data_IF_537192335573
#
_entry.id   IF_537192335573
#
_cell.length_a   1.000
_cell.length_b   1.000
_cell.length_c   1.000
_cell.angle_alpha   90.00
_cell.angle_beta   90.00
_cell.angle_gamma   90.00
#
_symmetry.space_group_name_H-M   'P 1'
#
loop_
_entity.id
_entity.type
_entity.pdbx_description
1 polymer ?
#
# COMPACT_ATOMS: atom_id res chain seq x y z
N UNK A 1 17.27 2.99 2.68
CA UNK A 1 16.46 3.85 2.45
C UNK A 1 15.41 3.90 3.76
N UNK A 2 15.70 3.34 4.68
CA UNK A 2 14.81 2.79 5.85
C UNK A 2 15.69 3.92 7.07
N UNK A 3 16.77 4.47 7.15
CA UNK A 3 17.42 4.61 8.17
C UNK A 3 16.87 6.07 9.09
N UNK A 4 16.51 6.63 7.95
CA UNK A 4 15.49 7.71 8.66
C UNK A 4 14.36 7.79 9.25
N UNK A 5 13.63 6.80 9.33
CA UNK A 5 12.00 6.78 10.13
C UNK A 5 12.10 5.95 11.28
N UNK A 6 11.07 6.51 11.97
CA UNK A 6 10.89 5.87 13.09
C UNK A 6 10.42 4.81 13.25
N UNK A 7 10.74 3.63 14.59
CA UNK A 7 10.19 2.24 14.28
C UNK A 7 8.98 2.19 13.83
N UNK A 8 8.10 3.44 14.32
CA UNK A 8 6.51 2.99 13.80
C UNK A 8 6.62 3.57 12.10
N UNK A 9 6.73 4.32 11.74
CA UNK A 9 7.10 5.05 10.17
C UNK A 9 7.29 3.91 9.48
N UNK A 10 8.64 2.99 9.80
CA UNK A 10 8.74 2.47 8.72
C UNK A 10 7.34 0.65 8.94
N UNK A 11 6.77 0.56 9.89
CA UNK A 11 5.23 -0.25 10.14
C UNK A 11 4.45 0.08 8.88
N UNK A 12 4.19 1.44 9.40
CA UNK A 12 2.78 2.00 8.37
C UNK A 12 3.58 2.01 6.97
N UNK A 13 4.79 2.37 6.48
CA UNK A 13 5.43 2.44 5.28
C UNK A 13 5.38 0.92 4.78
N UNK A 14 5.79 -0.28 5.63
CA UNK A 14 5.49 -1.57 5.21
C UNK A 14 4.27 -1.84 4.43
N UNK A 15 2.84 -1.50 5.81
CA UNK A 15 1.82 -1.61 5.50
C UNK A 15 1.19 -1.41 4.49
N UNK A 16 1.35 0.25 3.94
CA UNK A 16 0.92 1.04 2.92
C UNK A 16 1.67 0.17 1.53
N UNK A 17 2.73 0.43 1.35
CA UNK A 17 3.38 -0.86 0.57
C UNK A 17 2.83 -2.06 0.10
N UNK A 18 2.24 -3.15 1.26
CA UNK A 18 1.76 -4.05 0.84
C UNK A 18 0.24 -3.92 0.30
N UNK A 19 -0.35 -3.00 1.46
CA UNK A 19 -1.60 -2.95 0.51
C UNK A 19 -1.95 -1.68 -0.57
N UNK A 20 -1.05 -1.17 -1.23
CA UNK A 20 -0.74 -0.95 -2.63
C UNK A 20 -0.54 -1.36 -3.13
N UNK A 21 0.48 -2.51 -3.25
CA UNK A 21 1.10 -3.61 -4.42
C UNK A 21 -0.19 -5.19 -4.19
N UNK A 22 -0.90 -4.94 -3.03
CA UNK A 22 -2.02 -6.23 -3.34
C UNK A 22 -3.32 -5.73 -4.04
N UNK A 23 -3.50 -4.52 -4.05
CA UNK A 23 -4.55 -3.82 -4.55
C UNK A 23 -4.20 -3.97 -6.71
N UNK A 24 -2.82 -3.09 -6.49
CA UNK A 24 -2.36 -3.19 -8.12
C UNK A 24 -2.46 -4.81 -8.49
N UNK A 25 -2.42 -5.79 -7.94
CA UNK A 25 -2.10 -7.20 -8.38
C UNK A 25 -3.67 -7.17 -8.43
N UNK A 26 -4.42 -6.97 -7.64
CA UNK A 26 -5.77 -6.97 -8.08
C UNK A 26 -6.27 -6.58 -8.68
N UNK A 27 -5.91 -5.41 -9.94
CA UNK A 27 -5.90 -4.08 -11.27
C UNK A 27 -5.14 -4.29 -12.10
N UNK A 28 -5.46 -5.48 -12.89
CA UNK A 28 -5.33 -5.38 -14.24
C UNK A 28 -5.32 -4.60 -14.87
N UNK A 29 -4.20 -4.30 -16.20
CA UNK A 29 -3.89 -3.21 -16.78
C UNK A 29 -5.13 -2.76 -17.91
N UNK A 30 -5.86 -4.24 -18.29
CA UNK A 30 -7.42 -3.89 -19.30
C UNK A 30 -8.65 -3.96 -18.36
N UNK A 31 -8.78 -3.42 -16.99
CA UNK A 31 -9.71 -3.82 -16.21
C UNK A 31 -10.45 -5.11 -16.38
N UNK A 32 -9.75 -5.80 -17.22
CA UNK A 32 -10.04 -7.62 -17.36
C UNK A 32 -9.13 -8.56 -15.89
N UNK A 33 -9.67 -9.14 -14.87
CA UNK A 33 -9.54 -9.62 -13.92
C UNK A 33 -8.46 -10.50 -14.41
N UNK A 34 -7.73 -10.43 -13.44
CA UNK A 34 -6.74 -11.96 -13.27
C UNK A 34 -7.67 -13.30 -13.03
N UNK A 35 -7.69 -14.26 -14.31
CA UNK A 35 -8.69 -14.91 -14.51
C UNK A 35 -8.89 -15.65 -13.61
N UNK A 36 -8.19 -15.97 -12.55
CA UNK A 36 -7.81 -17.06 -11.01
C UNK A 36 -8.88 -16.05 -9.69
N UNK A 37 -8.72 -14.77 -9.77
CA UNK A 37 -8.81 -14.36 -8.27
C UNK A 37 -10.52 -14.27 -8.15
N UNK A 38 -11.14 -14.90 -7.06
CA UNK A 38 -12.76 -14.21 -6.24
C UNK A 38 -12.94 -12.94 -6.80
N UNK A 39 -14.14 -13.27 -7.26
CA UNK A 39 -15.00 -11.67 -7.45
C UNK A 39 -15.14 -11.25 -6.52
N UNK A 40 -14.78 -12.03 -5.19
CA UNK A 40 -15.30 -11.11 -3.43
C UNK A 40 -14.17 -10.21 -3.32
N UNK A 41 -13.37 -10.26 -4.25
CA UNK A 41 -11.70 -9.20 -3.73
C UNK A 41 -11.63 -7.80 -4.69
N UNK A 42 -12.76 -8.16 -6.16
CA UNK A 42 -12.71 -6.95 -6.75
C UNK A 42 -12.66 -5.46 -6.42
N UNK A 43 -14.27 -5.58 -5.30
CA UNK A 43 -14.59 -4.44 -5.04
C UNK A 43 -13.53 -3.46 -4.11
N UNK A 44 -12.51 -4.62 -3.48
CA UNK A 44 -11.34 -4.22 -2.33
C UNK A 44 -10.50 -3.45 -3.03
N UNK A 45 -9.73 -4.44 -4.44
CA UNK A 45 -9.01 -3.70 -5.17
C UNK A 45 -8.17 -2.26 -5.25
N UNK A 46 -9.65 -1.02 -5.76
CA UNK A 46 -9.24 -0.06 -5.48
C UNK A 46 -9.37 0.94 -4.09
N UNK A 47 -10.12 0.17 -3.22
CA UNK A 47 -9.75 0.86 -1.92
C UNK A 47 -8.26 0.36 -1.24
N UNK A 48 -7.71 -0.46 -1.74
CA UNK A 48 -6.67 -0.98 -1.58
C UNK A 48 -5.27 -0.41 -1.45
N UNK A 49 -5.76 -0.36 -2.70
CA UNK A 49 -4.38 1.27 -3.64
C UNK A 49 -4.78 2.35 -3.09
N UNK A 50 -6.14 2.71 -2.41
CA UNK A 50 -6.45 4.31 -1.93
C UNK A 50 -5.29 4.15 -0.45
N UNK A 51 -6.11 3.42 0.16
CA UNK A 51 -5.56 3.14 1.96
C UNK A 51 -3.78 2.77 1.63
N UNK A 52 -3.03 1.92 0.48
CA UNK A 52 -1.86 1.98 0.25
C UNK A 52 -1.14 3.25 0.26
N UNK A 53 -1.88 4.10 -0.59
CA UNK A 53 -0.72 4.96 -1.00
C UNK A 53 -0.44 6.38 0.34
N UNK A 54 -2.18 6.51 0.74
CA UNK A 54 -2.47 7.19 1.91
C UNK A 54 -1.60 6.62 3.12
N UNK A 55 -1.29 5.63 3.44
CA UNK A 55 -0.37 5.12 4.41
C UNK A 55 1.39 4.89 4.04
N UNK A 56 1.44 4.95 2.65
CA UNK A 56 2.98 5.56 2.47
C UNK A 56 3.06 6.92 2.69
N UNK A 57 2.31 8.01 1.93
CA UNK A 57 2.19 9.12 2.29
C UNK A 57 2.56 9.86 3.78
N UNK A 58 1.56 9.17 4.36
CA UNK A 58 1.98 9.43 6.44
C UNK A 58 3.12 8.36 6.84
N UNK A 59 3.46 7.97 5.90
CA UNK A 59 4.99 7.05 6.51
C UNK A 59 6.06 8.11 6.42
N UNK A 60 6.16 8.77 5.19
CA UNK A 60 6.86 10.08 5.14
C UNK A 60 6.79 11.16 6.43
N UNK A 61 6.22 11.37 7.06
CA UNK A 61 5.93 12.62 8.41
C UNK A 61 6.50 11.49 9.44
N UNK A 62 6.74 10.67 9.14
CA UNK A 62 6.96 9.55 10.27
C UNK A 62 8.79 9.34 10.28
N UNK A 63 9.61 10.37 9.62
CA UNK A 63 10.70 10.24 9.62
C UNK A 63 10.94 11.07 11.36
N UNK A 64 12.53 9.76 11.51
CA UNK A 64 13.43 10.40 12.56
C UNK A 64 13.57 11.53 12.44
N UNK A 65 13.29 12.62 13.45
CA UNK A 65 13.92 14.10 13.71
C UNK A 65 14.89 13.82 14.42
N UNK A 66 16.49 13.88 13.13
CA UNK A 66 17.76 14.01 14.07
C UNK A 66 17.23 15.28 14.60
N UNK A 67 16.98 15.51 15.75
CA UNK A 67 17.90 16.62 17.11
C UNK A 67 18.48 15.86 17.24
#
# INVERSE_FOLDING_TARGET
MMKKHTKFGKVIGWLGFLFFISGLFFFSESGVMAEDIPEFFYPFALPSIIIGVILLVISNFFRKKNV
#
